data_IF_090305484272
#
_entry.id   IF_090305484272
#
_cell.length_a   1.000
_cell.length_b   1.000
_cell.length_c   1.000
_cell.angle_alpha   90.00
_cell.angle_beta   90.00
_cell.angle_gamma   90.00
#
_symmetry.space_group_name_H-M   'P 1'
#
loop_
_entity.id
_entity.type
_entity.pdbx_description
1 polymer ?
#
# COMPACT_ATOMS: atom_id res chain seq x y z
N UNK A 1 8.52 -23.37 -47.01
CA UNK A 1 7.28 -23.50 -45.84
C UNK A 1 7.69 -22.69 -44.79
N UNK A 2 7.38 -21.37 -44.49
CA UNK A 2 7.47 -19.86 -44.12
C UNK A 2 6.27 -20.58 -42.92
N UNK A 3 7.15 -20.54 -41.97
CA UNK A 3 6.62 -20.41 -40.27
C UNK A 3 5.68 -19.69 -40.04
N UNK A 4 4.21 -19.19 -39.87
CA UNK A 4 4.34 -17.54 -39.22
C UNK A 4 4.73 -17.37 -38.17
N UNK A 5 4.97 -16.28 -37.83
CA UNK A 5 5.68 -15.81 -36.43
C UNK A 5 3.96 -15.46 -35.62
N UNK A 6 3.72 -16.63 -34.94
CA UNK A 6 2.79 -16.31 -33.98
C UNK A 6 3.04 -15.01 -33.22
N UNK A 7 2.13 -14.04 -33.98
CA UNK A 7 1.91 -12.79 -33.26
C UNK A 7 1.66 -12.65 -31.68
N UNK A 8 2.47 -12.60 -30.80
CA UNK A 8 2.37 -12.75 -29.60
C UNK A 8 0.95 -11.23 -28.99
N UNK A 9 -0.27 -12.15 -29.31
CA UNK A 9 -1.52 -11.04 -28.75
C UNK A 9 -1.41 -11.06 -26.91
N UNK A 10 -1.09 -9.93 -26.22
CA UNK A 10 -0.95 -9.94 -25.12
C UNK A 10 -2.69 -10.38 -24.93
N UNK A 11 -2.82 -11.50 -24.24
CA UNK A 11 -4.20 -11.75 -23.07
C UNK A 11 -4.45 -10.13 -22.30
N UNK A 12 -6.35 -10.42 -22.26
CA UNK A 12 -6.61 -8.97 -21.23
C UNK A 12 -6.39 -9.37 -20.09
N UNK A 13 -4.67 -9.92 -20.01
CA UNK A 13 -4.22 -9.97 -18.31
C UNK A 13 -3.95 -8.75 -17.47
N UNK A 14 -4.32 -7.62 -17.44
CA UNK A 14 -4.07 -6.76 -16.79
C UNK A 14 -5.28 -6.71 -15.08
N UNK A 15 -6.75 -7.19 -15.44
CA UNK A 15 -7.51 -6.95 -14.69
C UNK A 15 -7.41 -8.51 -13.54
N UNK A 16 -7.12 -9.30 -14.17
CA UNK A 16 -7.26 -11.00 -13.80
C UNK A 16 -6.07 -10.90 -12.12
N UNK A 17 -4.79 -10.36 -13.10
CA UNK A 17 -3.39 -10.05 -11.83
C UNK A 17 -3.42 -9.45 -10.83
N UNK A 18 -4.19 -8.26 -11.03
CA UNK A 18 -4.58 -7.52 -10.06
C UNK A 18 -5.60 -8.04 -9.19
N UNK A 19 -6.82 -8.15 -9.59
CA UNK A 19 -7.69 -9.12 -8.81
C UNK A 19 -7.42 -10.00 -7.95
N UNK A 20 -6.46 -11.06 -8.62
CA UNK A 20 -5.86 -12.25 -7.75
C UNK A 20 -4.75 -11.71 -6.64
N UNK A 21 -4.07 -10.29 -6.54
CA UNK A 21 -3.08 -10.11 -5.86
C UNK A 21 -3.72 -9.38 -4.52
N UNK A 22 -4.69 -8.68 -5.30
CA UNK A 22 -5.68 -8.23 -3.76
C UNK A 22 -6.58 -9.12 -3.04
N UNK A 23 -6.99 -10.38 -4.00
CA UNK A 23 -7.52 -11.09 -2.94
C UNK A 23 -6.20 -12.13 -2.06
N UNK A 24 -4.98 -12.49 -2.31
CA UNK A 24 -4.24 -13.00 -1.89
C UNK A 24 -4.06 -12.03 -0.86
N UNK A 25 -3.53 -10.75 -0.95
CA UNK A 25 -3.25 -9.75 0.25
C UNK A 25 -4.22 -9.65 1.25
N UNK A 26 -5.95 -9.70 1.09
CA UNK A 26 -6.66 -9.70 1.71
C UNK A 26 -6.52 -11.24 2.65
N UNK A 27 -6.65 -12.26 1.97
CA UNK A 27 -6.31 -13.26 2.90
C UNK A 27 -5.34 -13.66 3.45
N UNK A 28 -4.08 -12.95 3.32
CA UNK A 28 -3.33 -12.85 4.10
C UNK A 28 -3.42 -11.64 5.40
N UNK A 29 -4.12 -10.74 4.88
CA UNK A 29 -4.32 -9.77 6.40
C UNK A 29 -5.41 -10.54 7.26
N UNK A 30 -6.42 -11.41 6.76
CA UNK A 30 -7.69 -12.30 7.43
C UNK A 30 -7.12 -13.03 8.07
N UNK A 31 -6.06 -14.10 8.01
CA UNK A 31 -5.17 -15.23 8.56
C UNK A 31 -4.76 -14.80 9.46
N UNK A 32 -4.00 -13.75 9.20
CA UNK A 32 -2.76 -13.02 10.71
C UNK A 32 -3.60 -12.18 11.34
N UNK A 33 -4.86 -11.35 11.10
CA UNK A 33 -5.95 -11.25 12.64
C UNK A 33 -6.30 -12.09 12.78
N UNK A 34 -6.90 -13.22 12.62
CA UNK A 34 -7.34 -14.54 12.45
C UNK A 34 -6.63 -15.40 13.65
N UNK A 35 -5.81 -15.51 13.96
CA UNK A 35 -4.05 -16.53 14.62
C UNK A 35 -3.52 -15.91 15.23
N UNK A 36 -3.51 -14.53 15.03
CA UNK A 36 -2.05 -13.64 15.76
C UNK A 36 -3.01 -13.59 16.95
N UNK A 37 -2.20 -13.13 18.08
CA UNK A 37 -2.36 -11.86 19.07
C UNK A 37 -2.61 -10.44 18.28
N UNK A 38 -2.70 -9.83 19.02
CA UNK A 38 -3.32 -8.27 18.72
C UNK A 38 -1.33 -7.50 18.43
N UNK A 39 -0.82 -7.98 19.28
CA UNK A 39 0.24 -7.25 19.14
C UNK A 39 1.09 -8.25 18.70
N UNK A 40 1.54 -9.33 17.80
CA UNK A 40 1.88 -9.61 17.19
C UNK A 40 1.75 -9.06 15.71
N UNK A 41 -0.05 -8.94 15.08
CA UNK A 41 -0.60 -8.27 13.81
C UNK A 41 -0.28 -6.96 13.94
N UNK A 42 0.21 -6.13 15.22
CA UNK A 42 0.37 -4.74 14.93
C UNK A 42 2.03 -4.86 14.49
N UNK A 43 2.84 -5.62 15.31
CA UNK A 43 4.43 -5.82 14.83
C UNK A 43 4.57 -5.91 13.45
N UNK A 44 3.91 -7.33 12.85
CA UNK A 44 3.39 -7.59 11.54
C UNK A 44 3.79 -6.52 10.82
N UNK A 45 2.38 -5.77 11.07
CA UNK A 45 1.74 -4.74 9.67
C UNK A 45 2.81 -3.20 10.46
N UNK A 46 3.67 -3.03 11.64
CA UNK A 46 4.37 -2.18 12.02
C UNK A 46 5.38 -2.29 11.00
N UNK A 47 5.72 -3.70 10.96
CA UNK A 47 7.52 -4.19 9.91
C UNK A 47 7.41 -3.74 8.19
N UNK A 48 5.72 -4.13 7.88
CA UNK A 48 5.45 -3.87 6.60
C UNK A 48 5.66 -2.56 6.34
N UNK A 49 5.52 -1.82 6.96
CA UNK A 49 5.43 -0.14 7.37
C UNK A 49 6.80 0.58 6.75
N UNK A 50 7.35 -0.25 7.86
CA UNK A 50 8.89 0.18 7.84
C UNK A 50 9.68 -0.17 6.76
N UNK A 51 9.29 -1.08 5.93
CA UNK A 51 9.95 -1.26 4.92
C UNK A 51 9.56 -0.75 3.59
N UNK A 52 8.10 -0.61 3.36
CA UNK A 52 7.55 0.31 2.33
C UNK A 52 8.06 2.21 2.41
N UNK A 53 8.08 2.28 4.20
CA UNK A 53 9.10 3.21 3.90
C UNK A 53 10.47 3.49 3.70
N UNK A 54 11.27 2.71 3.77
CA UNK A 54 12.37 2.68 3.34
C UNK A 54 12.79 2.63 2.05
N UNK A 55 11.78 2.08 1.25
CA UNK A 55 11.51 2.71 -0.27
C UNK A 55 12.13 3.94 -0.73
N UNK A 56 11.10 5.25 0.27
CA UNK A 56 11.72 6.60 0.19
C UNK A 56 12.94 7.20 0.85
N UNK A 57 13.73 7.91 0.09
CA UNK A 57 14.94 8.62 0.68
C UNK A 57 14.37 10.09 1.30
N UNK A 58 14.64 10.11 2.37
CA UNK A 58 13.87 11.68 3.26
C UNK A 58 15.23 12.29 3.76
N UNK A 59 16.25 11.66 3.93
CA UNK A 59 17.35 12.30 5.08
C UNK A 59 17.90 13.55 4.27
N UNK A 60 17.52 14.06 3.13
CA UNK A 60 18.16 14.87 2.51
C UNK A 60 16.90 16.11 3.11
N UNK A 61 15.86 16.24 3.51
CA UNK A 61 14.83 17.25 3.48
C UNK A 61 14.95 17.83 5.25
N UNK A 62 14.73 19.01 5.13
CA UNK A 62 14.48 19.53 6.26
C UNK A 62 13.29 20.52 6.77
N UNK A 63 12.41 20.18 5.23
CA UNK A 63 11.13 21.23 5.29
C UNK A 63 9.80 20.09 5.44
N UNK A 64 9.09 20.60 6.40
CA UNK A 64 7.67 19.25 6.56
C UNK A 64 6.82 19.36 5.21
N UNK A 65 6.88 20.65 3.97
CA UNK A 65 5.98 20.60 3.60
C UNK A 65 6.32 19.69 2.03
N UNK A 66 8.18 19.55 1.70
CA UNK A 66 8.96 19.21 0.60
C UNK A 66 8.59 17.72 1.56
N UNK A 67 8.39 17.04 2.44
CA UNK A 67 8.83 16.05 3.04
C UNK A 67 7.25 15.13 2.60
N UNK A 68 5.94 15.69 3.11
CA UNK A 68 4.94 15.44 2.97
C UNK A 68 4.56 15.28 1.08
N UNK A 69 4.98 16.49 0.59
CA UNK A 69 4.99 16.41 -1.02
C UNK A 69 5.38 14.97 -1.42
N UNK A 70 6.75 14.51 -0.82
CA UNK A 70 7.44 13.11 -1.32
C UNK A 70 6.93 12.34 -1.08
N UNK A 71 6.22 12.24 0.18
CA UNK A 71 5.33 10.70 1.12
C UNK A 71 4.01 11.04 -0.21
N UNK A 72 3.51 12.22 -0.25
CA UNK A 72 1.94 11.93 -0.65
C UNK A 72 2.46 11.65 -2.54
N UNK A 73 3.14 11.83 -2.95
CA UNK A 73 3.83 11.28 -4.11
C UNK A 73 3.70 10.02 -4.14
N UNK A 74 4.18 9.63 -3.37
CA UNK A 74 4.35 7.88 -3.02
C UNK A 74 3.15 7.52 -2.81
N UNK A 75 2.22 8.07 -2.04
CA UNK A 75 0.64 7.58 -1.99
C UNK A 75 -0.38 7.46 -3.42
N UNK A 76 -0.19 8.49 -4.03
CA UNK A 76 -1.00 8.95 -5.19
C UNK A 76 -0.37 8.09 -6.04
N UNK A 77 0.78 7.97 -6.23
CA UNK A 77 1.08 6.51 -7.11
C UNK A 77 0.78 5.39 -6.85
N UNK A 78 0.60 4.92 -5.81
CA UNK A 78 0.09 3.42 -5.56
C UNK A 78 -1.49 3.60 -4.78
N UNK A 79 -1.79 4.63 -5.52
CA UNK A 79 -3.78 4.56 -5.40
C UNK A 79 -3.96 4.82 -3.96
N UNK A 80 -3.42 4.94 -2.96
CA UNK A 80 -3.56 5.18 -0.71
C UNK A 80 -3.63 6.76 -0.82
N UNK A 81 -4.43 7.61 -2.01
CA UNK A 81 -4.82 8.84 -1.16
C UNK A 81 -3.92 10.25 -0.81
N UNK A 82 -4.15 10.35 0.04
CA UNK A 82 -2.57 11.60 0.46
C UNK A 82 -2.29 11.47 2.36
N UNK A 83 -1.68 12.25 2.70
CA UNK A 83 -1.58 12.33 4.31
C UNK A 83 -1.20 14.09 4.22
N UNK A 84 -1.50 14.55 5.36
CA UNK A 84 -1.13 15.73 5.78
C UNK A 84 0.07 16.16 7.49
N UNK A 85 0.80 16.55 7.33
CA UNK A 85 1.33 16.67 9.04
C UNK A 85 0.65 18.16 9.65
N UNK A 86 0.38 17.79 10.69
CA UNK A 86 0.20 19.49 11.71
C UNK A 86 1.07 18.94 12.80
N UNK A 87 1.89 20.13 12.68
CA UNK A 87 2.33 20.61 13.98
C UNK A 87 1.77 20.93 14.89
N UNK A 88 1.43 20.53 16.05
CA UNK A 88 0.58 21.31 17.32
C UNK A 88 2.03 21.49 18.41
N UNK A 89 1.54 21.73 19.28
CA UNK A 89 2.60 22.49 20.64
C UNK A 89 3.19 21.19 21.60
N UNK A 90 2.34 20.11 21.22
CA UNK A 90 3.11 19.08 22.14
C UNK A 90 3.19 17.38 21.26
N UNK A 91 2.67 17.61 19.68
CA UNK A 91 2.71 16.44 18.98
C UNK A 91 2.98 16.82 17.63
N UNK A 92 2.88 15.73 16.51
CA UNK A 92 2.77 15.63 15.47
C UNK A 92 1.83 15.06 14.89
N UNK A 93 0.69 15.51 14.45
CA UNK A 93 -0.66 14.85 14.27
C UNK A 93 -0.14 14.51 12.44
N UNK A 94 -0.35 13.30 12.20
CA UNK A 94 -1.12 12.90 10.75
C UNK A 94 -2.24 12.43 10.37
N UNK A 95 -2.75 12.86 9.30
CA UNK A 95 -4.15 12.87 9.34
C UNK A 95 -4.02 11.75 7.37
N UNK A 96 -4.56 10.87 7.57
CA UNK A 96 -4.73 10.19 5.88
C UNK A 96 -5.85 10.43 5.93
N UNK A 97 -6.02 10.28 4.25
CA UNK A 97 -7.42 10.88 3.82
C UNK A 97 -7.29 9.60 1.72
N UNK A 98 -8.55 8.90 1.83
CA UNK A 98 -8.33 8.64 0.66
C UNK A 98 -7.79 7.20 0.52
N UNK A 99 -7.17 6.58 1.79
CA UNK A 99 -6.88 4.76 1.82
C UNK A 99 -7.81 4.25 1.22
N UNK A 100 -7.67 2.99 0.20
CA UNK A 100 -8.97 2.51 -0.26
C UNK A 100 -9.44 1.52 1.01
N UNK A 101 -10.53 1.76 0.76
CA UNK A 101 -11.65 1.60 2.10
C UNK A 101 -12.32 -0.12 1.78
N UNK A 102 -11.73 -0.67 0.30
CA UNK A 102 -11.97 -1.85 0.21
C UNK A 102 -10.97 -2.79 -0.52
N UNK A 103 -10.60 -4.12 -0.08
CA UNK A 103 -9.66 -4.95 -0.39
C UNK A 103 -10.41 -6.33 -1.44
N UNK A 104 -10.35 -6.14 -2.51
CA UNK A 104 -11.16 -7.65 -3.18
C UNK A 104 -10.73 -8.46 -2.03
N UNK A 105 -12.18 -9.27 -1.72
CA UNK A 105 -11.53 -10.80 -1.11
C UNK A 105 -11.61 -9.89 0.82
N UNK A 106 -11.38 -8.55 0.71
CA UNK A 106 -11.46 -8.65 2.30
C UNK A 106 -12.71 -8.65 2.88
N UNK A 107 -13.24 -10.28 3.11
CA UNK A 107 -14.78 -9.99 4.07
C UNK A 107 -14.78 -9.78 5.38
N UNK A 108 -13.71 -9.40 5.91
CA UNK A 108 -14.00 -9.25 8.01
C UNK A 108 -13.79 -8.25 7.78
N UNK A 109 -13.58 -7.04 7.08
CA UNK A 109 -13.17 -5.42 7.04
C UNK A 109 -12.15 -5.57 8.20
N UNK A 110 -10.56 -6.22 7.96
CA UNK A 110 -9.68 -6.05 8.45
C UNK A 110 -8.32 -5.57 7.59
N UNK A 111 -8.72 -5.24 6.32
CA UNK A 111 -8.03 -4.53 5.91
C UNK A 111 -7.97 -3.01 5.81
#
# INVERSE_FOLDING_TARGET
MIREAVEYQPAETDQWTMDGLSLLTAMIGSEVFGTATRGQADAFFGAVGRRIASLLQVADISDGDALMARINRLWRTLGWGEAQLRMTDDAIMIQHVGLPETLQGDVDGRW
#
